data_IF_954192556678
#
_entry.id   IF_954192556678
#
_cell.length_a   1.000
_cell.length_b   1.000
_cell.length_c   1.000
_cell.angle_alpha   90.00
_cell.angle_beta   90.00
_cell.angle_gamma   90.00
#
_symmetry.space_group_name_H-M   'P 1'
#
loop_
_entity.id
_entity.type
_entity.pdbx_description
1 polymer ?
#
# COMPACT_ATOMS: atom_id res chain seq x y z
N UNK A 1 -56.67 4.29 19.22
CA UNK A 1 -55.54 5.38 19.99
C UNK A 1 -54.25 5.27 20.21
N UNK A 2 -53.58 4.53 19.42
CA UNK A 2 -52.29 5.30 18.85
C UNK A 2 -51.22 5.11 20.21
N UNK A 3 -49.96 4.27 19.57
CA UNK A 3 -48.66 4.29 19.99
C UNK A 3 -47.39 3.24 19.23
N UNK A 4 -47.34 3.85 18.49
CA UNK A 4 -46.29 3.15 17.77
C UNK A 4 -45.46 3.89 17.68
N UNK A 5 -44.29 3.72 18.26
CA UNK A 5 -43.10 4.06 18.75
C UNK A 5 -42.57 3.83 17.42
N UNK A 6 -42.13 4.78 16.63
CA UNK A 6 -41.07 4.95 15.23
C UNK A 6 -39.44 4.53 15.80
N UNK A 7 -39.04 3.42 16.11
CA UNK A 7 -37.93 3.78 15.91
C UNK A 7 -36.90 4.30 14.84
N UNK A 8 -36.50 4.98 15.43
CA UNK A 8 -35.41 5.91 14.26
C UNK A 8 -34.19 4.94 14.17
N UNK A 9 -34.49 3.93 13.11
CA UNK A 9 -32.81 2.83 12.87
C UNK A 9 -32.07 4.16 12.80
N UNK A 10 -31.08 4.37 14.14
CA UNK A 10 -29.35 4.90 13.35
C UNK A 10 -28.75 3.82 12.64
N UNK A 11 -29.07 3.85 11.35
CA UNK A 11 -27.80 3.60 10.40
C UNK A 11 -27.36 5.06 10.00
N UNK A 12 -25.91 4.44 10.76
CA UNK A 12 -24.60 5.62 9.81
C UNK A 12 -24.52 5.24 8.42
N UNK A 13 -25.11 6.33 7.88
CA UNK A 13 -24.84 5.77 6.30
C UNK A 13 -23.11 5.90 6.62
N UNK A 14 -22.77 4.89 5.63
CA UNK A 14 -21.71 4.29 5.30
C UNK A 14 -20.50 5.53 4.10
N UNK A 15 -20.42 6.61 4.37
CA UNK A 15 -19.14 6.98 3.79
C UNK A 15 -18.72 6.41 2.62
N UNK A 16 -19.16 6.31 1.21
CA UNK A 16 -18.40 5.76 0.51
C UNK A 16 -17.05 6.35 0.18
N UNK A 17 -15.59 4.96 -0.03
CA UNK A 17 -14.44 5.73 0.18
C UNK A 17 -13.78 5.22 -1.19
N UNK A 18 -13.76 6.39 -2.28
CA UNK A 18 -12.97 5.64 -3.60
C UNK A 18 -11.72 6.36 -3.66
N UNK A 19 -10.38 5.62 -4.09
CA UNK A 19 -9.33 5.83 -4.65
C UNK A 19 -9.15 5.79 -6.21
N UNK A 20 -9.28 7.27 -6.77
CA UNK A 20 -8.47 7.78 -8.26
C UNK A 20 -6.81 7.63 -8.45
N UNK A 21 -6.94 6.65 -9.28
CA UNK A 21 -5.34 6.76 -10.04
C UNK A 21 -5.10 6.96 -11.49
N UNK A 22 -4.30 8.15 -11.35
CA UNK A 22 -3.76 8.88 -12.36
C UNK A 22 -2.83 8.47 -12.79
N UNK A 23 -2.27 7.65 -13.62
CA UNK A 23 -1.04 7.09 -14.01
C UNK A 23 -0.24 8.04 -15.62
N UNK A 24 0.75 8.52 -15.63
CA UNK A 24 1.34 9.58 -16.21
C UNK A 24 2.84 9.99 -16.35
N UNK A 25 3.29 10.37 -17.19
CA UNK A 25 4.93 10.75 -17.06
C UNK A 25 5.32 11.28 -15.96
N UNK A 26 6.21 10.62 -14.93
CA UNK A 26 6.97 11.46 -13.99
C UNK A 26 8.77 11.94 -14.99
N UNK A 27 8.51 13.51 -14.63
CA UNK A 27 10.06 14.14 -15.38
C UNK A 27 10.89 13.78 -14.09
N UNK A 28 12.30 13.12 -14.42
CA UNK A 28 13.35 13.50 -13.36
C UNK A 28 13.71 14.40 -13.23
N UNK A 29 13.35 15.01 -12.03
CA UNK A 29 13.71 16.43 -11.31
C UNK A 29 14.94 15.69 -10.63
N UNK A 30 16.18 15.72 -11.51
CA UNK A 30 17.56 15.43 -10.52
C UNK A 30 17.60 16.03 -8.76
N UNK A 31 18.26 14.71 -8.55
CA UNK A 31 18.50 14.73 -7.18
C UNK A 31 18.80 16.24 -6.59
N UNK A 32 17.55 16.82 -5.56
CA UNK A 32 17.61 18.12 -4.23
C UNK A 32 16.21 17.90 -3.84
N UNK A 33 15.55 16.69 -3.30
CA UNK A 33 14.82 17.44 -2.02
C UNK A 33 12.80 18.09 -3.02
N UNK A 34 12.77 18.26 -4.02
CA UNK A 34 12.04 18.72 -4.54
C UNK A 34 10.50 17.97 -4.80
N UNK A 35 9.63 18.25 -4.31
CA UNK A 35 8.03 17.61 -4.45
C UNK A 35 8.07 17.43 -5.75
N UNK A 36 8.06 15.98 -6.40
CA UNK A 36 7.60 15.41 -7.38
C UNK A 36 5.93 15.64 -8.21
N UNK A 37 5.77 16.94 -8.54
CA UNK A 37 4.53 16.92 -8.89
C UNK A 37 3.94 16.33 -10.59
N UNK A 38 2.90 15.94 -10.97
CA UNK A 38 2.43 15.58 -11.93
C UNK A 38 1.97 17.02 -12.70
N UNK A 39 2.57 16.98 -13.08
CA UNK A 39 1.41 18.78 -13.96
C UNK A 39 0.98 18.07 -15.55
N UNK A 40 -0.52 18.90 -14.59
CA UNK A 40 -1.60 18.59 -15.22
C UNK A 40 -1.66 18.80 -16.65
N UNK A 41 -2.25 18.36 -17.71
CA UNK A 41 -3.28 18.47 -18.96
C UNK A 41 -2.52 17.48 -20.14
N UNK A 42 -1.13 17.58 -20.34
CA UNK A 42 -0.82 17.08 -21.38
C UNK A 42 -0.55 15.16 -21.89
N UNK A 43 -0.31 14.53 -20.39
CA UNK A 43 0.55 13.57 -20.48
C UNK A 43 -0.23 12.12 -19.94
N UNK A 44 -1.58 12.52 -18.93
CA UNK A 44 -2.19 11.27 -18.71
C UNK A 44 -2.63 10.39 -19.63
N UNK A 45 -2.10 9.23 -19.68
CA UNK A 45 -2.22 8.23 -20.31
C UNK A 45 -3.45 7.49 -19.85
N UNK A 46 -3.99 7.39 -18.36
CA UNK A 46 -5.16 6.38 -18.09
C UNK A 46 -5.45 6.84 -16.55
N UNK A 47 -6.91 7.27 -16.79
CA UNK A 47 -7.29 7.35 -15.21
C UNK A 47 -8.22 6.53 -14.53
N UNK A 48 -8.45 5.91 -13.42
CA UNK A 48 -9.74 5.56 -12.97
C UNK A 48 -9.81 5.70 -11.76
N UNK A 49 -10.93 5.11 -11.48
CA UNK A 49 -11.54 5.44 -9.76
C UNK A 49 -11.90 3.98 -9.52
N UNK A 50 -11.53 3.47 -8.31
CA UNK A 50 -11.32 1.97 -7.55
C UNK A 50 -12.65 2.72 -6.23
N UNK A 51 -13.50 1.93 -6.41
CA UNK A 51 -14.06 1.57 -5.29
C UNK A 51 -13.85 0.45 -3.60
N UNK A 52 -14.48 -0.11 -3.01
CA UNK A 52 -14.18 -0.90 -2.25
C UNK A 52 -14.27 -2.16 -2.91
N UNK A 53 -13.21 -2.81 -2.57
CA UNK A 53 -13.14 -4.49 -3.07
C UNK A 53 -12.35 -4.13 -4.22
N UNK A 54 -11.73 -3.62 -4.86
CA UNK A 54 -11.56 -3.56 -6.24
C UNK A 54 -12.38 -3.21 -7.80
N UNK A 55 -13.62 -2.50 -7.48
CA UNK A 55 -14.55 -2.17 -8.36
C UNK A 55 -14.39 -1.34 -9.20
N UNK A 56 -14.13 -0.93 -10.39
CA UNK A 56 -13.50 -0.05 -11.11
C UNK A 56 -15.03 0.58 -11.13
N UNK A 57 -15.20 2.23 -10.78
CA UNK A 57 -16.48 2.67 -10.72
C UNK A 57 -16.40 4.25 -12.44
N UNK A 58 -14.83 3.96 -12.78
CA UNK A 58 -14.69 5.46 -13.57
C UNK A 58 -13.29 4.36 -13.99
N UNK A 59 -13.40 4.72 -15.47
CA UNK A 59 -12.27 4.47 -16.37
C UNK A 59 -11.59 5.32 -17.74
N UNK A 60 -10.64 5.67 -17.97
CA UNK A 60 -10.63 6.40 -19.17
C UNK A 60 -9.36 6.57 -19.19
N UNK A 61 -8.87 6.01 -20.74
CA UNK A 61 -7.43 5.57 -21.52
C UNK A 61 -7.35 6.29 -22.91
N UNK A 62 -6.22 6.97 -23.30
CA UNK A 62 -5.98 7.81 -24.39
C UNK A 62 -6.24 6.88 -24.98
N UNK A 63 -5.98 5.66 -25.29
CA UNK A 63 -5.60 4.59 -26.01
C UNK A 63 -6.93 3.83 -26.37
N UNK A 64 -8.53 4.03 -25.41
CA UNK A 64 -8.70 3.21 -25.81
C UNK A 64 -10.07 3.84 -26.03
N UNK A 65 -11.20 3.34 -27.02
CA UNK A 65 -12.39 3.51 -27.12
C UNK A 65 -13.85 3.78 -25.95
N UNK A 66 -14.42 4.69 -25.71
CA UNK A 66 -15.29 4.43 -24.71
C UNK A 66 -16.30 3.10 -24.38
N UNK A 67 -16.36 2.40 -25.16
CA UNK A 67 -16.90 1.46 -24.94
C UNK A 67 -16.46 0.07 -24.63
N UNK A 68 -14.71 -0.06 -24.80
CA UNK A 68 -13.70 -0.88 -24.62
C UNK A 68 -13.39 -0.12 -22.63
N UNK A 69 -13.58 0.88 -22.51
CA UNK A 69 -13.57 1.66 -21.10
C UNK A 69 -14.89 1.11 -19.94
N UNK A 70 -15.81 0.76 -20.54
CA UNK A 70 -17.50 0.59 -20.19
C UNK A 70 -17.27 -0.90 -19.47
N UNK A 71 -16.63 -1.85 -20.41
CA UNK A 71 -15.48 -3.09 -19.74
C UNK A 71 -14.58 -3.91 -18.95
N UNK A 72 -14.44 -3.03 -18.74
CA UNK A 72 -13.41 -2.99 -18.19
C UNK A 72 -13.45 -3.09 -16.68
N UNK A 73 -12.19 -4.22 -15.99
CA UNK A 73 -12.25 -4.56 -14.70
C UNK A 73 -10.89 -4.78 -14.31
N UNK A 74 -10.49 -4.31 -12.80
CA UNK A 74 -9.70 -4.26 -12.66
C UNK A 74 -8.28 -5.46 -12.75
N UNK A 75 -9.16 -6.42 -12.79
CA UNK A 75 -8.00 -7.61 -13.34
C UNK A 75 -7.71 -7.44 -14.73
N UNK A 76 -8.65 -7.13 -15.48
CA UNK A 76 -8.42 -6.68 -17.03
C UNK A 76 -7.52 -5.76 -17.04
N UNK A 77 -7.29 -4.64 -16.32
CA UNK A 77 -6.31 -3.80 -16.53
C UNK A 77 -5.20 -4.18 -16.04
N UNK A 78 -5.07 -5.23 -15.16
CA UNK A 78 -3.53 -5.64 -14.74
C UNK A 78 -2.88 -6.65 -15.52
N UNK A 79 -3.94 -7.33 -16.59
CA UNK A 79 -3.57 -8.38 -17.83
C UNK A 79 -2.96 -7.36 -19.14
N UNK A 80 -3.55 -6.56 -19.14
CA UNK A 80 -3.20 -5.29 -20.15
C UNK A 80 -1.36 -4.49 -19.91
N UNK A 81 -0.81 -5.53 -21.27
CA UNK A 81 0.58 -4.83 -21.23
C UNK A 81 0.53 -3.22 -21.23
N UNK A 82 0.23 -2.60 -22.08
CA UNK A 82 0.04 -1.18 -22.39
C UNK A 82 -0.06 -0.43 -21.23
N UNK A 83 -1.51 -0.99 -20.39
CA UNK A 83 -1.65 -0.12 -18.85
C UNK A 83 -0.84 -0.57 -18.26
N UNK A 84 0.12 -1.55 -17.91
CA UNK A 84 1.19 -2.23 -16.75
C UNK A 84 2.34 -1.26 -17.47
N UNK A 85 2.51 -0.92 -18.48
CA UNK A 85 3.88 -0.27 -18.78
C UNK A 85 3.94 0.90 -18.69
N UNK A 86 2.66 1.52 -19.16
CA UNK A 86 1.95 3.19 -18.59
C UNK A 86 2.58 3.37 -17.13
N UNK A 87 1.74 2.06 -16.19
CA UNK A 87 1.65 2.31 -14.51
C UNK A 87 3.06 2.38 -14.05
N UNK A 88 3.80 1.40 -14.78
CA UNK A 88 5.45 1.36 -14.29
C UNK A 88 6.24 2.24 -14.68
N UNK A 89 5.78 3.67 -15.19
CA UNK A 89 6.42 5.41 -15.19
C UNK A 89 6.14 5.82 -14.34
N UNK A 90 5.18 5.13 -13.54
CA UNK A 90 4.49 6.03 -12.07
C UNK A 90 3.28 6.54 -12.43
N UNK A 91 2.75 6.57 -11.28
CA UNK A 91 1.10 7.03 -11.27
C UNK A 91 1.10 7.80 -9.76
N UNK A 92 -0.30 8.63 -9.97
CA UNK A 92 -0.38 9.48 -8.70
C UNK A 92 -1.87 8.66 -8.14
N UNK A 93 -1.76 8.22 -6.75
CA UNK A 93 -3.13 7.78 -6.24
C UNK A 93 -3.89 8.80 -5.59
N UNK A 94 -5.19 9.64 -5.23
CA UNK A 94 -5.87 10.43 -4.50
C UNK A 94 -6.79 9.51 -4.23
N UNK A 95 -6.97 9.64 -2.83
CA UNK A 95 -8.11 9.14 -2.11
C UNK A 95 -8.90 10.47 -1.85
N UNK A 96 -10.51 9.79 -2.57
CA UNK A 96 -11.33 10.60 -2.02
C UNK A 96 -11.91 10.51 -0.51
N UNK A 97 -12.73 11.15 0.04
CA UNK A 97 -13.49 10.99 0.79
C UNK A 97 -14.73 11.86 0.81
N UNK A 98 -15.96 11.07 0.68
CA UNK A 98 -17.37 11.74 0.47
C UNK A 98 -17.87 11.94 1.93
N UNK A 99 -18.60 12.92 2.16
CA UNK A 99 -19.04 13.63 3.49
C UNK A 99 -20.61 13.62 3.35
N UNK A 100 -21.56 13.75 4.01
CA UNK A 100 -23.04 13.68 3.67
C UNK A 100 -23.12 15.59 4.60
N UNK A 101 -23.56 16.21 3.96
CA UNK A 101 -23.83 17.79 4.17
C UNK A 101 -24.92 17.53 5.43
N UNK A 102 -24.86 17.50 6.70
CA UNK A 102 -25.79 17.94 7.02
C UNK A 102 -27.31 18.10 7.00
N UNK A 103 -28.41 17.67 6.56
CA UNK A 103 -29.63 18.05 6.32
C UNK A 103 -29.57 18.59 5.01
N UNK A 104 -28.81 17.87 3.61
CA UNK A 104 -28.90 17.44 2.65
C UNK A 104 -28.93 16.60 1.52
N UNK A 105 -29.23 15.90 0.35
CA UNK A 105 -28.92 14.91 -0.18
C UNK A 105 -27.67 15.23 -1.07
N UNK A 106 -27.09 16.62 -0.83
CA UNK A 106 -25.75 16.87 -1.62
C UNK A 106 -24.82 16.11 -1.01
N UNK A 107 -23.63 15.43 -1.62
CA UNK A 107 -22.18 14.69 -1.15
C UNK A 107 -21.48 15.73 -1.09
N UNK A 108 -20.34 16.26 -0.65
CA UNK A 108 -19.51 16.88 -0.46
C UNK A 108 -18.39 15.88 -0.57
N UNK A 109 -17.27 15.83 -2.31
CA UNK A 109 -16.24 14.79 -2.00
C UNK A 109 -15.23 15.80 -2.22
N UNK A 110 -14.18 15.47 -0.80
CA UNK A 110 -12.83 15.59 -1.06
C UNK A 110 -11.97 15.30 -0.84
N UNK A 111 -10.88 15.39 -1.53
CA UNK A 111 -9.10 15.09 -1.16
C UNK A 111 -8.62 14.64 0.23
N UNK A 112 -8.94 13.55 0.77
CA UNK A 112 -8.44 13.04 2.07
C UNK A 112 -6.78 12.55 1.93
N UNK A 113 -6.02 12.38 0.49
CA UNK A 113 -4.91 12.41 0.34
C UNK A 113 -4.69 12.36 -0.82
N UNK A 114 -3.12 12.97 -1.21
CA UNK A 114 -2.30 12.42 -2.39
C UNK A 114 -1.39 11.85 -2.52
N UNK A 115 -0.70 10.72 -3.28
CA UNK A 115 0.88 10.10 -3.02
C UNK A 115 1.06 9.59 -4.30
N UNK A 116 2.58 10.07 -4.57
CA UNK A 116 3.23 10.13 -5.86
C UNK A 116 4.15 8.55 -6.01
N UNK A 117 3.84 7.80 -6.78
CA UNK A 117 4.70 6.57 -6.83
C UNK A 117 5.29 6.56 -8.37
N UNK A 118 6.42 6.99 -7.94
CA UNK A 118 7.40 7.03 -8.69
C UNK A 118 8.04 5.75 -9.63
N UNK A 119 8.19 5.57 -10.85
CA UNK A 119 8.96 4.64 -11.31
C UNK A 119 10.13 4.00 -10.61
N UNK A 120 10.20 2.80 -10.54
CA UNK A 120 11.31 2.01 -9.94
C UNK A 120 10.85 1.47 -8.51
N UNK A 121 9.46 1.87 -8.49
CA UNK A 121 8.87 1.55 -7.01
C UNK A 121 8.16 -0.12 -7.05
N UNK A 122 8.63 -0.73 -6.03
CA UNK A 122 7.83 -2.00 -5.55
C UNK A 122 7.61 -2.03 -4.46
N UNK A 123 6.86 -3.34 -4.14
CA UNK A 123 6.16 -3.49 -3.21
C UNK A 123 6.58 -4.47 -2.54
N UNK A 124 7.02 -4.70 -1.25
CA UNK A 124 7.72 -5.64 -0.35
C UNK A 124 6.42 -6.35 0.47
N UNK A 125 5.77 -7.31 -0.33
CA UNK A 125 4.20 -8.47 0.35
C UNK A 125 4.54 -9.36 -0.62
N UNK A 126 4.18 -10.98 0.08
CA UNK A 126 3.90 -11.88 0.13
C UNK A 126 3.08 -12.31 -1.21
N UNK A 127 2.62 -12.01 -2.06
CA UNK A 127 1.26 -11.82 -2.93
C UNK A 127 1.40 -13.34 -3.98
N UNK A 128 0.51 -13.76 -4.77
CA UNK A 128 0.49 -14.67 -5.15
C UNK A 128 1.64 -14.39 -6.79
N UNK A 129 1.43 -13.23 -6.63
CA UNK A 129 2.35 -12.47 -8.29
C UNK A 129 4.01 -12.08 -7.54
N UNK A 130 3.96 -11.99 -5.93
CA UNK A 130 5.30 -11.85 -5.81
C UNK A 130 6.85 -12.48 -6.37
N UNK A 131 7.92 -11.88 -7.19
CA UNK A 131 9.41 -12.46 -7.45
C UNK A 131 10.03 -12.76 -6.14
N UNK A 132 10.97 -13.30 -6.35
CA UNK A 132 12.26 -13.23 -5.41
C UNK A 132 12.62 -11.98 -6.07
N UNK A 133 13.46 -11.69 -4.74
CA UNK A 133 14.26 -9.89 -4.55
C UNK A 133 15.09 -10.18 -5.94
N UNK A 134 15.89 -11.28 -6.20
CA UNK A 134 16.92 -11.80 -7.26
C UNK A 134 16.34 -11.82 -8.73
N UNK A 135 15.07 -12.06 -8.60
CA UNK A 135 14.20 -12.04 -9.91
C UNK A 135 14.26 -10.79 -10.65
N UNK A 136 13.90 -9.59 -10.01
CA UNK A 136 13.74 -8.58 -10.26
C UNK A 136 14.93 -8.20 -11.58
N UNK A 137 14.17 -7.82 -12.31
CA UNK A 137 15.46 -7.23 -13.56
C UNK A 137 15.28 -5.48 -14.17
N UNK A 138 15.05 -5.20 -13.49
CA UNK A 138 15.09 -3.52 -13.61
C UNK A 138 15.33 -3.12 -12.06
N UNK A 139 15.90 -1.57 -12.25
CA UNK A 139 16.51 -1.11 -10.88
C UNK A 139 15.57 -0.34 -9.63
N UNK A 140 15.50 -1.29 -8.94
CA UNK A 140 14.58 -1.09 -7.50
C UNK A 140 15.10 0.69 -7.19
N UNK A 141 14.46 1.72 -6.75
CA UNK A 141 14.56 2.44 -6.68
C UNK A 141 14.00 3.26 -5.40
N UNK A 142 12.64 2.26 -5.08
CA UNK A 142 11.78 2.96 -3.86
C UNK A 142 11.18 1.81 -3.36
N UNK A 143 11.20 0.97 -2.11
CA UNK A 143 10.73 0.20 -1.32
C UNK A 143 9.29 0.46 -0.56
N UNK A 144 8.33 0.00 -1.09
CA UNK A 144 7.15 -0.10 -0.49
C UNK A 144 6.70 -0.63 0.78
N UNK A 145 6.67 -0.57 1.56
CA UNK A 145 6.30 -1.61 2.87
C UNK A 145 4.93 -1.37 3.34
N UNK A 146 4.06 -2.28 3.78
CA UNK A 146 3.10 -2.16 4.96
C UNK A 146 3.26 -1.96 5.99
N UNK A 147 3.31 -1.42 6.83
CA UNK A 147 3.74 -1.17 8.49
C UNK A 147 2.31 -2.21 9.56
N UNK A 148 2.44 -2.68 9.87
CA UNK A 148 1.33 -3.21 11.03
C UNK A 148 1.32 -4.98 11.17
N UNK A 149 0.32 -5.48 11.84
CA UNK A 149 0.65 -7.13 12.13
C UNK A 149 0.50 -7.56 10.70
N UNK A 150 0.60 -8.77 10.30
CA UNK A 150 0.40 -9.67 9.47
C UNK A 150 -0.99 -9.44 8.51
N UNK A 151 -1.71 -9.82 9.75
CA UNK A 151 -3.81 -9.45 9.45
C UNK A 151 -3.60 -7.81 8.75
N UNK A 152 -3.20 -6.72 9.76
CA UNK A 152 -3.24 -5.37 9.32
C UNK A 152 -2.55 -5.29 7.96
N UNK A 153 -1.40 -5.70 7.35
CA UNK A 153 -0.61 -5.83 6.12
C UNK A 153 -2.02 -6.38 5.00
N UNK A 154 -2.40 -7.23 5.51
CA UNK A 154 -2.90 -7.76 4.56
C UNK A 154 -4.40 -7.21 4.30
N UNK A 155 -5.08 -6.59 5.63
CA UNK A 155 -5.93 -5.70 5.32
C UNK A 155 -5.65 -4.57 4.29
N UNK A 156 -4.66 -4.04 4.22
CA UNK A 156 -4.59 -2.76 4.06
C UNK A 156 -4.13 -3.33 2.10
N UNK A 157 -3.32 -4.02 2.20
CA UNK A 157 -3.39 -4.86 0.48
C UNK A 157 -4.47 -4.75 0.02
N UNK A 158 -5.62 -5.62 0.41
CA UNK A 158 -6.40 -5.85 -0.42
C UNK A 158 -7.91 -4.88 -0.16
N UNK A 159 -7.61 -3.81 0.92
CA UNK A 159 -8.19 -2.47 1.11
C UNK A 159 -8.06 -1.34 -0.13
N UNK A 160 -6.55 -1.75 -0.39
CA UNK A 160 -6.05 -0.37 -1.44
C UNK A 160 -5.61 -1.26 -2.56
N UNK A 161 -6.70 -1.62 -3.89
CA UNK A 161 -6.25 -2.25 -5.17
C UNK A 161 -5.40 -1.87 -5.81
N UNK A 162 -5.04 -0.61 -5.65
CA UNK A 162 -4.09 -0.09 -6.55
C UNK A 162 -2.32 -0.64 -6.23
N UNK A 163 -2.10 -0.64 -4.83
CA UNK A 163 -1.15 -2.10 -5.06
C UNK A 163 -0.60 -2.76 -4.97
N UNK A 164 -2.08 -3.48 -6.44
CA UNK A 164 -1.37 -4.37 -7.33
C UNK A 164 -1.00 -4.30 -8.42
N UNK A 165 -0.59 -2.79 -8.26
CA UNK A 165 0.12 -2.47 -9.93
C UNK A 165 1.52 -2.21 -9.69
N UNK A 166 1.87 -2.70 -8.61
CA UNK A 166 3.12 -2.12 -8.40
C UNK A 166 4.00 -3.94 -8.43
N UNK A 167 5.12 -4.14 -8.91
CA UNK A 167 6.07 -5.12 -8.97
C UNK A 167 5.88 -5.43 -7.40
N UNK A 168 5.77 -6.64 -7.29
CA UNK A 168 5.57 -7.60 -5.90
C UNK A 168 7.10 -8.11 -5.38
N UNK A 169 7.72 -7.70 -4.39
CA UNK A 169 9.22 -8.72 -4.12
C UNK A 169 8.44 -9.29 -2.90
N UNK A 170 8.96 -10.92 -2.89
CA UNK A 170 8.97 -11.67 -1.42
C UNK A 170 10.61 -11.85 -0.65
N UNK A 171 10.85 -12.04 -0.02
CA UNK A 171 11.71 -12.14 1.01
C UNK A 171 11.62 -13.88 1.11
N UNK A 172 12.62 -14.52 0.53
CA UNK A 172 12.53 -16.44 1.00
C UNK A 172 13.81 -16.23 2.44
N UNK A 173 13.51 -16.08 3.55
CA UNK A 173 13.99 -15.96 4.21
C UNK A 173 14.14 -16.99 5.50
N UNK A 174 14.73 -18.11 5.89
CA UNK A 174 14.35 -19.57 6.76
C UNK A 174 14.83 -19.54 8.31
N UNK A 175 15.01 -17.63 8.09
CA UNK A 175 15.21 -16.94 10.19
C UNK A 175 13.87 -17.00 10.56
N UNK A 176 14.54 -17.53 11.73
CA UNK A 176 13.22 -16.66 13.17
C UNK A 176 13.68 -15.46 12.97
N UNK A 177 12.12 -14.66 13.06
CA UNK A 177 12.13 -13.03 13.93
C UNK A 177 13.02 -13.01 15.01
N UNK A 178 14.07 -11.90 15.43
CA UNK A 178 14.69 -11.55 16.50
C UNK A 178 13.16 -10.88 17.45
N UNK A 179 11.92 -10.38 16.90
CA UNK A 179 10.92 -9.92 17.59
C UNK A 179 10.41 -11.39 18.19
N UNK A 180 10.68 -12.53 17.70
CA UNK A 180 9.74 -13.68 17.80
C UNK A 180 9.27 -14.01 19.43
N UNK A 181 10.62 -13.01 20.53
CA UNK A 181 10.88 -13.79 21.63
C UNK A 181 9.81 -12.68 22.48
N UNK A 182 9.69 -11.17 22.06
CA UNK A 182 8.96 -10.35 22.62
C UNK A 182 7.30 -10.41 21.92
N UNK A 183 6.98 -11.02 20.39
CA UNK A 183 5.80 -11.55 20.51
C UNK A 183 5.60 -12.61 19.50
N UNK A 184 4.77 -13.35 19.78
CA UNK A 184 4.50 -14.47 19.14
C UNK A 184 4.13 -14.40 17.44
N UNK A 185 5.70 -14.79 16.60
CA UNK A 185 5.30 -14.81 15.29
C UNK A 185 4.62 -16.22 14.77
N UNK A 186 4.00 -16.76 13.55
CA UNK A 186 3.16 -17.45 13.37
C UNK A 186 3.89 -18.52 12.77
N UNK A 187 4.97 -18.40 12.08
CA UNK A 187 6.16 -19.78 12.10
C UNK A 187 7.20 -18.31 11.13
N UNK A 188 8.77 -19.98 11.27
CA UNK A 188 9.77 -18.87 10.29
C UNK A 188 9.52 -18.01 9.26
N UNK A 189 10.53 -16.98 8.40
CA UNK A 189 9.60 -16.01 7.47
C UNK A 189 8.96 -15.13 7.83
N UNK A 190 8.33 -14.94 8.93
CA UNK A 190 7.44 -14.04 9.72
C UNK A 190 8.49 -12.64 10.32
N UNK A 191 8.74 -12.23 9.60
CA UNK A 191 9.76 -10.68 9.84
C UNK A 191 8.88 -9.80 10.57
N UNK A 192 9.49 -8.94 11.64
CA UNK A 192 8.73 -7.68 11.73
C UNK A 192 9.04 -6.91 10.61
N UNK A 193 9.00 -5.48 10.33
CA UNK A 193 8.61 -4.52 9.67
C UNK A 193 10.04 -4.36 9.59
N UNK A 194 11.17 -3.69 10.55
CA UNK A 194 12.05 -3.28 9.98
C UNK A 194 13.21 -4.75 9.73
N UNK A 195 13.06 -5.62 10.16
CA UNK A 195 13.54 -7.18 9.51
C UNK A 195 13.67 -7.25 8.29
N UNK A 196 12.62 -6.74 7.76
CA UNK A 196 11.62 -7.00 6.45
C UNK A 196 12.51 -6.42 5.46
N UNK A 197 12.90 -4.59 5.94
CA UNK A 197 12.98 -3.74 5.42
C UNK A 197 14.88 -4.04 5.40
N UNK A 198 15.83 -4.32 6.55
CA UNK A 198 16.91 -5.17 6.10
C UNK A 198 17.05 -5.55 5.37
N UNK A 199 16.54 -7.34 5.41
CA UNK A 199 16.43 -8.03 4.18
C UNK A 199 16.57 -7.58 2.89
N UNK A 200 15.19 -7.14 2.74
CA UNK A 200 15.12 -6.26 1.56
C UNK A 200 16.48 -5.23 0.52
N UNK A 201 16.57 -4.50 1.80
CA UNK A 201 17.53 -3.44 0.95
C UNK A 201 18.86 -4.43 0.99
N UNK A 202 19.28 -5.28 1.62
CA UNK A 202 20.59 -6.48 1.85
C UNK A 202 20.10 -6.84 0.00
N UNK A 203 19.20 -7.36 0.04
CA UNK A 203 18.55 -8.75 -1.14
C UNK A 203 18.71 -7.80 -2.37
N UNK A 204 18.30 -6.25 -2.53
CA UNK A 204 18.62 -4.98 -3.41
C UNK A 204 20.21 -4.82 -3.97
N UNK A 205 20.96 -4.79 -2.55
CA UNK A 205 22.48 -5.12 -2.75
C UNK A 205 23.03 -3.32 -2.59
N UNK A 206 21.95 -2.84 -1.41
CA UNK A 206 22.37 -2.01 -0.55
C UNK A 206 23.43 -2.52 0.57
N UNK A 207 24.57 -1.59 0.84
CA UNK A 207 25.65 -1.61 1.74
C UNK A 207 24.79 -2.48 3.12
N UNK A 208 25.82 -3.56 3.43
CA UNK A 208 25.40 -4.46 4.73
C UNK A 208 25.99 -3.94 5.98
N UNK A 209 27.12 -3.27 5.89
CA UNK A 209 27.34 -2.65 7.21
C UNK A 209 26.34 -1.93 7.88
N UNK A 210 25.83 -0.68 8.10
CA UNK A 210 25.09 0.30 8.08
C UNK A 210 23.80 -0.31 8.66
N UNK A 211 23.30 -1.71 7.53
CA UNK A 211 22.24 -2.44 7.78
C UNK A 211 21.85 -3.57 9.21
N UNK A 212 23.21 -4.01 9.52
CA UNK A 212 23.38 -4.91 10.46
C UNK A 212 23.40 -3.97 11.71
N UNK A 213 24.13 -3.06 11.86
CA UNK A 213 24.04 -1.79 12.99
C UNK A 213 22.35 -1.84 13.34
N UNK A 214 21.74 -1.83 12.38
CA UNK A 214 20.34 -1.64 12.46
C UNK A 214 19.82 -2.63 13.54
N UNK A 215 19.76 -3.47 12.93
CA UNK A 215 19.22 -4.83 13.84
C UNK A 215 20.23 -5.27 14.91
N UNK A 216 21.30 -4.96 15.15
CA UNK A 216 21.97 -4.90 16.32
C UNK A 216 21.44 -3.80 17.37
N UNK A 217 20.78 -2.61 17.07
CA UNK A 217 20.13 -1.93 17.88
C UNK A 217 18.70 -2.78 17.70
N UNK A 218 18.14 -3.13 17.01
CA UNK A 218 17.00 -3.33 17.04
C UNK A 218 16.76 -4.56 18.48
N UNK A 219 17.65 -5.56 18.13
CA UNK A 219 18.24 -6.76 19.52
C UNK A 219 18.16 -5.95 20.26
N UNK A 220 18.95 -5.09 20.91
CA UNK A 220 19.33 -4.63 22.05
C UNK A 220 17.91 -3.83 22.67
N UNK A 221 16.94 -3.08 21.54
CA UNK A 221 15.77 -2.76 22.00
C UNK A 221 14.71 -3.84 22.56
N UNK A 222 14.56 -5.06 22.08
CA UNK A 222 13.85 -6.20 22.06
C UNK A 222 14.82 -6.51 23.69
N UNK A 223 15.69 -6.68 23.97
CA UNK A 223 16.85 -7.57 24.93
C UNK A 223 15.84 -6.61 26.32
N UNK A 224 15.88 -5.06 26.32
CA UNK A 224 15.71 -4.09 27.06
C UNK A 224 13.30 -3.91 27.25
N UNK A 225 12.85 -4.45 26.56
CA UNK A 225 11.60 -4.82 26.46
C UNK A 225 11.43 -6.15 27.00
N UNK A 226 11.97 -7.32 26.54
CA UNK A 226 11.76 -8.20 27.83
C UNK A 226 12.34 -8.23 29.15
N UNK A 227 13.60 -7.63 29.36
CA UNK A 227 13.60 -6.50 30.52
C UNK A 227 12.41 -6.34 31.80
N UNK A 228 11.95 -5.37 30.53
CA UNK A 228 10.86 -5.07 31.45
C UNK A 228 9.48 -5.51 31.65
N UNK A 229 9.09 -6.83 30.99
CA UNK A 229 8.86 -7.44 31.28
C UNK A 229 8.30 -8.49 32.12
N UNK A 230 10.00 -9.02 32.39
CA UNK A 230 10.06 -9.51 33.62
C UNK A 230 9.84 -9.19 34.77
N UNK A 231 10.57 -7.86 34.86
CA UNK A 231 10.47 -7.04 36.46
C UNK A 231 9.01 -6.75 36.20
N UNK A 232 7.93 -6.84 35.17
CA UNK A 232 6.25 -6.44 35.83
C UNK A 232 5.68 -7.73 36.42
N UNK A 233 6.14 -8.68 35.54
CA UNK A 233 5.67 -10.31 35.84
C UNK A 233 6.15 -10.53 37.42
N UNK A 234 7.37 -10.29 37.81
CA UNK A 234 8.07 -10.67 39.46
C UNK A 234 7.61 -9.58 40.56
N UNK A 235 6.75 -8.48 39.68
CA UNK A 235 6.15 -7.08 41.06
C UNK A 235 4.82 -7.84 41.24
N UNK A 236 4.22 -8.76 40.29
CA UNK A 236 2.61 -8.72 39.87
C UNK A 236 2.65 -10.35 40.57
N UNK A 237 3.59 -10.94 41.39
CA UNK A 237 3.83 -12.42 41.67
C UNK A 237 3.75 -12.08 43.14
#
# INVERSE_FOLDING_TARGET
MLGTGSSISNEAMLAEKGEEIVAGQFMDAGFEGEEVALTDSEGTAISFTIGKYGSISYFSNRWMTPDECQNMSFDRLLGSDIAVDDVRKGFVVKKLQTRLMEGSIEHEESEEFEIAIPPGSVLLFPSERSVDVEAVNFEVKNLIVLDGTWAKAKRMYNENPWLRFLPHIRLDVDKLSLYSEVRHQPRAGYLSTIESIVYAMKAIGEDSEGLDGLLDVFESMIGDQRRCKDDRLSKAS
#
